data_IF_464032891693
#
_entry.id   IF_464032891693
#
_cell.length_a   1.000
_cell.length_b   1.000
_cell.length_c   1.000
_cell.angle_alpha   90.00
_cell.angle_beta   90.00
_cell.angle_gamma   90.00
#
_symmetry.space_group_name_H-M   'P 1'
#
loop_
_entity.id
_entity.type
_entity.pdbx_description
1 polymer ?
#
# COMPACT_ATOMS: atom_id res chain seq x y z
N UNK A 1 0.35 43.96 -57.76
CA UNK A 1 -0.88 43.91 -56.77
C UNK A 1 -0.58 43.21 -55.80
N UNK A 2 -0.27 43.49 -54.75
CA UNK A 2 -0.18 43.10 -52.89
C UNK A 2 -1.04 42.43 -52.68
N UNK A 3 -1.87 41.31 -51.64
CA UNK A 3 -2.71 41.18 -51.11
C UNK A 3 -2.06 40.37 -49.78
N UNK A 4 -1.37 41.07 -49.10
CA UNK A 4 -1.66 40.96 -47.35
C UNK A 4 -1.90 39.38 -47.27
N UNK A 5 -0.66 38.64 -46.23
CA UNK A 5 -1.14 37.56 -45.57
C UNK A 5 -0.91 38.51 -44.14
N UNK A 6 -2.25 38.23 -43.67
CA UNK A 6 -2.28 38.62 -42.25
C UNK A 6 -2.35 37.57 -41.20
N UNK A 7 -1.09 37.20 -40.75
CA UNK A 7 -0.87 36.30 -39.75
C UNK A 7 -1.73 36.76 -38.61
N UNK A 8 -3.23 36.38 -38.18
CA UNK A 8 -3.66 36.52 -37.52
C UNK A 8 -3.10 35.74 -36.22
N UNK A 9 -1.93 35.33 -35.30
CA UNK A 9 -2.02 34.44 -33.97
C UNK A 9 -2.68 34.92 -32.88
N UNK A 10 -3.91 33.56 -33.14
CA UNK A 10 -4.69 33.73 -31.71
C UNK A 10 -4.20 33.19 -30.66
N UNK A 11 -3.30 34.18 -29.67
CA UNK A 11 -2.39 33.72 -28.50
C UNK A 11 -4.08 33.30 -27.32
N UNK A 12 -3.81 31.67 -27.56
CA UNK A 12 -4.86 31.38 -26.31
C UNK A 12 -4.36 31.54 -25.11
N UNK A 13 -4.84 32.86 -24.48
CA UNK A 13 -4.69 32.58 -22.60
C UNK A 13 -5.75 31.62 -22.22
N UNK A 14 -5.08 30.84 -21.95
CA UNK A 14 -5.02 29.90 -21.20
C UNK A 14 -5.59 30.60 -19.42
N UNK A 15 -6.59 31.14 -19.11
CA UNK A 15 -6.98 31.07 -18.09
C UNK A 15 -7.10 30.06 -16.76
N UNK A 16 -6.36 29.92 -16.66
CA UNK A 16 -6.78 28.85 -15.11
C UNK A 16 -7.24 29.68 -14.24
N UNK A 17 -8.45 29.16 -14.41
CA UNK A 17 -9.15 30.07 -13.11
C UNK A 17 -9.63 28.64 -11.89
N UNK A 18 -8.44 28.85 -10.73
CA UNK A 18 -8.96 28.22 -9.31
C UNK A 18 -10.51 28.23 -9.36
N UNK A 19 -11.21 27.36 -9.82
CA UNK A 19 -12.52 27.60 -9.45
C UNK A 19 -12.66 26.42 -8.05
N UNK A 20 -13.02 27.35 -6.94
CA UNK A 20 -13.48 27.48 -5.97
C UNK A 20 -14.44 25.93 -5.74
N UNK A 21 -13.42 24.89 -5.13
CA UNK A 21 -13.91 23.04 -5.29
C UNK A 21 -15.43 23.60 -4.32
N UNK A 22 -16.19 22.68 -5.04
CA UNK A 22 -17.70 22.87 -4.55
C UNK A 22 -17.37 22.19 -2.95
N UNK A 23 -18.17 22.64 -1.81
CA UNK A 23 -18.61 22.40 -0.77
C UNK A 23 -18.81 20.57 -1.00
N UNK A 24 -18.36 19.52 -0.35
CA UNK A 24 -18.96 18.11 -0.11
C UNK A 24 -20.28 17.92 0.12
N UNK A 25 -20.69 18.80 1.04
CA UNK A 25 -22.51 18.13 1.21
C UNK A 25 -23.10 19.35 -0.08
N UNK A 26 -22.59 20.39 -1.00
CA UNK A 26 -23.40 20.47 -2.79
C UNK A 26 -23.10 19.29 -3.70
N UNK A 27 -21.48 18.70 -3.52
CA UNK A 27 -21.45 17.62 -4.51
C UNK A 27 -21.98 16.20 -4.03
N UNK A 28 -22.56 15.77 -2.90
CA UNK A 28 -22.52 14.70 -2.21
C UNK A 28 -24.42 14.61 -1.75
N UNK A 29 -25.07 15.69 -1.41
CA UNK A 29 -25.52 16.03 0.20
C UNK A 29 -25.46 15.77 1.36
N UNK A 30 -25.64 16.23 1.96
CA UNK A 30 -25.69 16.43 3.78
C UNK A 30 -25.40 15.06 4.46
N UNK A 31 -25.89 14.05 3.97
CA UNK A 31 -26.13 12.55 4.57
C UNK A 31 -24.62 11.91 4.53
N UNK A 32 -24.60 12.32 2.86
CA UNK A 32 -23.03 11.50 2.62
C UNK A 32 -21.80 11.98 3.07
N UNK A 33 -21.92 13.89 2.82
CA UNK A 33 -21.02 14.55 3.25
C UNK A 33 -20.26 14.08 4.68
N UNK A 34 -21.17 14.03 5.29
CA UNK A 34 -21.67 13.61 7.00
C UNK A 34 -20.38 12.32 7.38
N UNK A 35 -21.16 11.29 6.64
CA UNK A 35 -20.47 10.05 6.87
C UNK A 35 -19.36 10.23 6.29
N UNK A 36 -18.68 10.83 5.38
CA UNK A 36 -16.94 11.19 4.95
C UNK A 36 -16.22 11.87 6.14
N UNK A 37 -17.06 13.07 6.53
CA UNK A 37 -16.44 13.90 7.85
C UNK A 37 -16.11 12.90 8.74
N UNK A 38 -17.16 11.72 9.40
CA UNK A 38 -17.02 10.87 10.52
C UNK A 38 -15.82 10.00 9.94
N UNK A 39 -15.75 9.37 9.12
CA UNK A 39 -14.57 8.52 8.64
C UNK A 39 -13.06 9.26 8.68
N UNK A 40 -13.39 10.22 8.09
CA UNK A 40 -11.90 11.23 8.05
C UNK A 40 -11.40 11.72 9.57
N UNK A 41 -12.35 11.91 10.91
CA UNK A 41 -11.78 12.02 11.92
C UNK A 41 -11.91 11.18 12.37
N UNK A 42 -12.26 9.98 12.41
CA UNK A 42 -11.65 8.58 12.61
C UNK A 42 -10.21 8.28 12.34
N UNK A 43 -9.41 8.55 11.10
CA UNK A 43 -8.37 7.87 10.61
C UNK A 43 -6.95 9.34 10.41
N UNK A 44 -7.90 9.90 10.87
CA UNK A 44 -6.86 11.16 10.76
C UNK A 44 -5.98 11.61 12.26
N UNK A 45 -4.66 11.37 12.39
CA UNK A 45 -3.78 11.80 13.24
C UNK A 45 -3.95 13.37 13.80
N UNK A 46 -4.31 14.35 12.66
CA UNK A 46 -3.82 15.32 12.66
C UNK A 46 -4.93 16.56 14.06
N UNK A 47 -4.45 17.04 14.76
CA UNK A 47 -4.73 18.00 15.95
C UNK A 47 -5.88 19.28 15.14
N UNK A 48 -5.82 19.20 13.53
CA UNK A 48 -6.59 20.14 13.18
C UNK A 48 -7.25 19.83 11.29
N UNK A 49 -7.50 18.29 11.33
CA UNK A 49 -7.55 18.17 9.91
C UNK A 49 -8.69 18.64 8.86
N UNK A 50 -8.80 18.31 7.94
CA UNK A 50 -10.01 18.69 7.01
C UNK A 50 -10.91 18.75 6.92
N UNK A 51 -12.04 17.43 7.73
CA UNK A 51 -12.68 16.64 7.59
C UNK A 51 -14.03 17.62 8.14
N UNK A 52 -14.47 18.53 7.23
CA UNK A 52 -15.63 19.19 7.36
C UNK A 52 -16.26 19.27 5.86
N UNK A 53 -17.70 18.99 6.05
CA UNK A 53 -18.63 19.21 4.90
C UNK A 53 -18.20 20.61 3.70
N UNK A 54 -17.84 21.40 4.46
CA UNK A 54 -17.92 22.45 4.02
C UNK A 54 -16.37 22.59 2.82
N UNK A 55 -15.34 21.53 2.82
CA UNK A 55 -14.47 21.67 2.79
C UNK A 55 -14.76 20.86 1.49
N UNK A 56 -13.74 21.14 -0.11
CA UNK A 56 -14.11 20.03 -1.18
C UNK A 56 -14.45 18.22 -0.57
N UNK A 57 -15.27 17.74 -1.16
CA UNK A 57 -14.78 16.03 -1.23
C UNK A 57 -13.66 15.02 -1.36
N UNK A 58 -12.80 15.72 -2.38
CA UNK A 58 -11.33 15.68 -2.69
C UNK A 58 -10.29 16.03 -1.14
N UNK A 59 -10.48 17.03 -1.03
CA UNK A 59 -9.67 17.25 0.39
C UNK A 59 -10.05 15.86 1.30
N UNK A 60 -11.23 15.94 1.64
CA UNK A 60 -11.77 15.39 3.03
C UNK A 60 -11.03 13.56 2.79
N UNK A 61 -11.89 13.43 1.34
CA UNK A 61 -11.10 11.72 0.68
C UNK A 61 -9.94 11.81 1.05
N UNK A 62 -9.02 12.63 0.61
CA UNK A 62 -7.78 12.56 0.80
C UNK A 62 -6.98 11.96 1.90
N UNK A 63 -7.81 13.11 2.98
CA UNK A 63 -7.62 12.81 4.41
C UNK A 63 -7.76 11.67 5.13
N UNK A 64 -8.72 11.04 4.26
CA UNK A 64 -9.80 9.49 4.62
C UNK A 64 -8.25 8.59 3.94
N UNK A 65 -7.93 8.71 2.74
CA UNK A 65 -6.55 7.81 2.22
C UNK A 65 -5.46 7.89 2.85
N UNK A 66 -4.89 9.48 3.05
CA UNK A 66 -3.80 9.12 4.28
C UNK A 66 -3.86 8.52 5.65
N UNK A 67 -4.87 8.92 6.22
CA UNK A 67 -5.36 8.44 7.82
C UNK A 67 -5.10 6.58 7.23
N UNK A 68 -6.14 5.99 6.40
CA UNK A 68 -5.73 4.33 6.08
C UNK A 68 -4.37 4.06 5.96
N UNK A 69 -3.82 4.78 4.75
CA UNK A 69 -2.32 4.35 4.82
C UNK A 69 -1.36 4.44 6.49
N UNK A 70 -1.90 5.25 6.92
CA UNK A 70 -1.05 5.05 8.49
C UNK A 70 -1.72 4.15 9.37
N UNK A 71 -2.52 4.13 9.47
CA UNK A 71 -2.58 2.69 9.95
C UNK A 71 -2.60 1.11 9.45
N UNK A 72 -3.23 1.10 7.92
CA UNK A 72 -2.63 -0.10 7.73
C UNK A 72 -3.60 -0.99 8.08
N UNK A 73 -3.08 -2.45 8.78
CA UNK A 73 -4.07 -3.59 9.44
C UNK A 73 -4.74 -3.02 10.33
N UNK A 74 -4.56 -1.66 11.20
CA UNK A 74 -5.67 -1.74 12.55
C UNK A 74 -6.85 -0.37 11.56
N UNK A 75 -6.95 -0.34 10.17
CA UNK A 75 -7.70 0.50 9.74
C UNK A 75 -8.82 0.21 9.97
N UNK A 76 -9.59 1.06 9.81
CA UNK A 76 -11.66 0.34 9.97
C UNK A 76 -11.71 -0.33 8.63
N UNK A 77 -13.07 -1.15 8.22
CA UNK A 77 -13.24 -1.58 7.32
C UNK A 77 -13.27 -0.81 6.04
N UNK A 78 -13.71 0.60 6.22
CA UNK A 78 -14.13 1.31 4.89
C UNK A 78 -12.68 1.96 4.47
N UNK A 79 -11.13 1.44 4.95
CA UNK A 79 -10.44 1.89 4.35
C UNK A 79 -9.66 0.91 3.36
N UNK A 80 -9.56 0.87 2.05
CA UNK A 80 -8.45 0.17 1.14
C UNK A 80 -7.61 -0.37 2.20
N UNK A 81 -7.90 -1.99 1.58
CA UNK A 81 -5.94 -2.71 1.96
C UNK A 81 -5.03 -2.01 1.79
N UNK A 82 -4.29 -1.97 2.29
CA UNK A 82 -2.61 -2.25 1.86
C UNK A 82 -2.47 -2.35 0.81
N UNK A 83 -1.85 -1.42 -0.11
CA UNK A 83 -1.38 -1.89 -1.57
C UNK A 83 -0.41 -3.12 -1.55
N UNK A 84 -1.15 -3.87 -2.50
CA UNK A 84 -0.02 -4.85 -2.93
C UNK A 84 0.47 -4.96 -3.94
N UNK A 85 1.78 -6.06 -4.36
CA UNK A 85 2.56 -5.55 -5.49
C UNK A 85 2.61 -7.84 -5.55
N UNK A 86 2.69 -7.91 -7.28
CA UNK A 86 2.61 -9.37 -7.47
C UNK A 86 4.43 -8.95 -8.34
N UNK A 87 4.50 -10.36 -7.44
CA UNK A 87 6.00 -10.60 -7.21
C UNK A 87 6.00 -12.40 -7.68
N UNK A 88 6.68 -12.57 -9.04
CA UNK A 88 7.12 -13.51 -10.05
C UNK A 88 8.49 -13.93 -9.68
N UNK A 89 8.74 -14.58 -9.29
CA UNK A 89 10.40 -15.21 -9.10
C UNK A 89 10.89 -16.53 -8.55
N UNK A 90 11.97 -16.55 -8.00
CA UNK A 90 12.70 -17.94 -7.86
C UNK A 90 12.65 -17.75 -6.38
N UNK A 91 12.18 -19.03 -5.03
CA UNK A 91 12.61 -18.80 -3.99
C UNK A 91 14.01 -18.92 -3.99
N UNK A 92 14.97 -18.34 -3.25
CA UNK A 92 16.13 -18.36 -3.48
C UNK A 92 16.90 -18.56 -1.51
N UNK A 93 15.93 -17.92 -0.73
CA UNK A 93 16.11 -18.01 0.96
C UNK A 93 15.22 -18.11 1.39
N UNK A 94 15.10 -18.51 3.07
CA UNK A 94 14.28 -18.17 4.03
C UNK A 94 14.11 -19.16 5.49
N UNK A 95 13.64 -18.69 5.98
CA UNK A 95 14.14 -18.90 7.65
C UNK A 95 13.51 -18.34 8.82
N UNK A 96 13.84 -18.42 10.10
CA UNK A 96 13.36 -17.49 10.97
C UNK A 96 13.63 -18.74 12.27
N UNK A 97 13.90 -17.96 13.58
CA UNK A 97 13.23 -18.35 14.72
C UNK A 97 12.04 -18.60 15.09
N UNK A 98 11.25 -17.14 15.51
CA UNK A 98 10.04 -16.94 16.21
C UNK A 98 9.31 -15.95 14.78
N UNK A 99 9.57 -15.38 13.85
CA UNK A 99 9.03 -15.02 12.76
C UNK A 99 9.73 -15.78 11.42
N UNK A 100 8.94 -16.59 10.66
CA UNK A 100 9.47 -17.35 9.52
C UNK A 100 9.54 -16.33 8.38
N UNK A 101 10.33 -16.24 7.41
CA UNK A 101 10.31 -14.97 6.29
C UNK A 101 11.00 -16.06 4.88
N UNK A 102 10.61 -16.11 3.88
CA UNK A 102 11.06 -16.27 2.50
C UNK A 102 11.97 -15.28 1.78
N UNK A 103 13.02 -15.54 1.21
CA UNK A 103 13.35 -14.74 -0.05
C UNK A 103 13.11 -14.80 -1.35
N UNK A 104 12.42 -13.94 -2.52
CA UNK A 104 12.08 -14.36 -3.50
C UNK A 104 13.16 -13.67 -4.55
N UNK A 105 14.25 -14.37 -5.52
CA UNK A 105 14.27 -13.03 -6.25
C UNK A 105 13.81 -13.30 -7.52
N UNK A 106 13.10 -11.92 -7.44
CA UNK A 106 12.28 -11.56 -8.85
C UNK A 106 13.04 -11.88 -9.94
N UNK A 107 12.01 -12.02 -11.20
CA UNK A 107 12.57 -11.46 -12.78
C UNK A 107 13.29 -10.34 -13.00
N UNK A 108 13.12 -9.62 -12.31
CA UNK A 108 13.84 -8.18 -12.57
C UNK A 108 15.06 -8.34 -11.74
N UNK A 109 15.62 -9.26 -10.96
CA UNK A 109 16.76 -9.45 -10.20
C UNK A 109 16.91 -8.79 -9.23
N UNK A 110 15.73 -8.44 -8.55
CA UNK A 110 15.96 -8.06 -7.49
C UNK A 110 15.77 -9.21 -5.98
N UNK A 111 16.43 -9.07 -5.16
CA UNK A 111 15.71 -10.18 -3.72
C UNK A 111 15.13 -9.70 -2.92
N UNK A 112 13.73 -10.23 -2.49
CA UNK A 112 12.69 -9.72 -1.95
C UNK A 112 12.56 -10.50 -0.82
N UNK A 113 12.69 -9.90 0.49
CA UNK A 113 12.77 -10.87 1.78
C UNK A 113 11.18 -10.44 2.33
N UNK A 114 10.30 -11.44 2.89
CA UNK A 114 8.98 -10.79 3.27
C UNK A 114 8.89 -12.36 4.17
N UNK A 115 7.99 -11.64 5.13
CA UNK A 115 7.93 -12.28 6.45
C UNK A 115 5.91 -13.00 6.49
N UNK A 116 5.96 -14.18 6.34
CA UNK A 116 5.10 -15.25 6.64
C UNK A 116 3.54 -14.83 6.90
N UNK A 117 3.75 -14.73 8.16
CA UNK A 117 3.05 -14.39 9.08
C UNK A 117 1.42 -15.04 9.08
N UNK A 118 1.92 -16.84 8.59
CA UNK A 118 1.11 -18.14 8.51
C UNK A 118 0.84 -18.21 6.90
N UNK A 119 1.23 -17.08 6.39
CA UNK A 119 0.63 -17.44 4.69
C UNK A 119 1.74 -18.31 4.02
N UNK A 120 2.91 -18.79 4.67
CA UNK A 120 3.55 -19.65 4.06
C UNK A 120 2.97 -21.45 4.37
N UNK A 121 3.71 -21.99 3.80
CA UNK A 121 3.17 -23.19 3.62
C UNK A 121 4.65 -24.50 4.72
N UNK A 122 4.72 -25.80 4.48
CA UNK A 122 5.46 -26.50 5.39
C UNK A 122 6.84 -26.32 4.31
N UNK A 123 7.42 -25.18 4.81
CA UNK A 123 8.47 -24.68 3.91
C UNK A 123 9.96 -24.97 4.55
N UNK A 124 9.71 -24.72 5.64
CA UNK A 124 11.22 -24.70 6.66
C UNK A 124 11.74 -25.76 7.58
N UNK A 125 12.95 -26.31 7.37
CA UNK A 125 13.36 -27.48 7.99
C UNK A 125 14.69 -26.78 9.07
N UNK A 126 14.79 -27.39 10.54
CA UNK A 126 15.46 -27.64 11.57
C UNK A 126 17.49 -27.54 10.52
N UNK A 127 17.47 -26.40 10.84
CA UNK A 127 18.66 -26.10 10.12
C UNK A 127 20.21 -27.03 11.23
N UNK A 128 21.22 -26.82 10.10
CA UNK A 128 22.68 -27.14 11.15
C UNK A 128 22.54 -26.48 12.47
N UNK A 129 22.58 -27.52 13.67
CA UNK A 129 22.77 -26.61 15.14
C UNK A 129 21.84 -26.27 15.93
N UNK A 130 20.36 -26.97 14.90
CA UNK A 130 18.97 -27.07 15.69
C UNK A 130 18.05 -25.31 16.44
N UNK A 131 19.09 -24.32 16.01
CA UNK A 131 18.36 -23.07 17.02
C UNK A 131 17.59 -22.19 16.03
N UNK A 132 17.30 -22.68 14.59
CA UNK A 132 17.18 -22.08 13.54
C UNK A 132 16.96 -23.10 12.83
N UNK A 133 14.92 -22.06 11.87
CA UNK A 133 14.91 -22.98 10.51
C UNK A 133 15.03 -21.95 9.19
N UNK A 134 15.52 -22.83 8.62
CA UNK A 134 15.90 -22.24 7.47
C UNK A 134 15.03 -23.02 6.21
N UNK A 135 15.49 -22.42 4.56
CA UNK A 135 14.38 -22.72 3.52
C UNK A 135 14.75 -23.99 3.31
N UNK A 136 13.45 -25.09 3.29
CA UNK A 136 14.02 -26.53 2.79
C UNK A 136 14.90 -26.46 1.40
N UNK A 137 16.15 -27.11 1.41
CA UNK A 137 17.10 -27.18 0.52
C UNK A 137 16.24 -27.60 -1.23
N UNK A 138 14.98 -28.79 -1.08
CA UNK A 138 14.38 -28.74 -2.49
C UNK A 138 13.70 -28.02 -2.95
N UNK A 139 13.39 -27.00 -2.10
CA UNK A 139 12.32 -25.81 -2.45
C UNK A 139 13.13 -24.73 -2.79
N UNK A 140 14.40 -24.68 -2.98
CA UNK A 140 15.03 -23.25 -3.52
C UNK A 140 14.97 -23.36 -5.19
N UNK A 141 15.26 -22.56 -5.32
CA UNK A 141 15.61 -22.59 -6.92
C UNK A 141 14.02 -22.32 -7.50
N UNK A 142 12.99 -23.11 -6.79
CA UNK A 142 11.60 -23.55 -7.17
C UNK A 142 10.83 -22.01 -7.98
N UNK A 143 10.24 -21.96 -8.77
CA UNK A 143 9.23 -20.78 -9.32
C UNK A 143 8.34 -20.44 -8.11
N UNK A 144 8.28 -19.14 -7.74
CA UNK A 144 6.58 -18.75 -7.08
C UNK A 144 6.28 -17.57 -7.81
N UNK A 145 5.30 -17.42 -7.39
CA UNK A 145 4.07 -16.51 -7.55
C UNK A 145 3.52 -15.78 -5.83
N UNK A 146 3.87 -14.08 -5.49
CA UNK A 146 3.80 -13.91 -4.27
C UNK A 146 3.11 -12.46 -4.28
N UNK A 147 2.12 -12.68 -3.84
CA UNK A 147 1.44 -10.83 -3.49
C UNK A 147 2.21 -10.47 -1.74
N UNK A 148 2.43 -9.63 -2.32
CA UNK A 148 3.37 -8.82 -0.92
C UNK A 148 2.99 -7.27 -0.79
N UNK A 149 2.70 -7.24 0.49
CA UNK A 149 2.38 -5.89 0.84
C UNK A 149 3.49 -5.16 2.01
N UNK A 150 3.79 -3.62 2.08
CA UNK A 150 4.61 -3.39 3.10
C UNK A 150 3.70 -2.45 4.09
N UNK A 151 3.71 -2.98 5.23
CA UNK A 151 2.54 -2.86 6.16
C UNK A 151 3.63 -2.47 7.90
N UNK A 152 2.50 -2.11 8.34
CA UNK A 152 3.49 -1.68 10.35
C UNK A 152 3.36 -3.30 11.05
N UNK A 153 4.34 -3.20 11.59
CA UNK A 153 4.80 -4.38 12.44
C UNK A 153 3.39 -4.78 13.32
N UNK A 154 2.89 -3.99 14.01
CA UNK A 154 1.57 -4.14 15.10
C UNK A 154 1.79 -5.38 15.50
N UNK A 155 3.04 -5.71 16.09
CA UNK A 155 3.09 -6.60 17.25
C UNK A 155 3.44 -8.49 16.19
N UNK A 156 3.88 -8.29 15.01
CA UNK A 156 3.36 -9.61 13.92
C UNK A 156 4.72 -10.11 13.74
N UNK A 157 5.98 -9.02 14.06
CA UNK A 157 7.18 -9.72 14.21
C UNK A 157 7.90 -9.50 15.86
N UNK A 158 8.95 -10.55 16.15
CA UNK A 158 9.17 -10.29 17.73
C UNK A 158 10.09 -9.12 17.59
N UNK A 159 10.48 -8.46 18.69
CA UNK A 159 11.76 -7.27 18.57
C UNK A 159 11.60 -6.09 17.92
N UNK A 160 11.06 -5.72 16.68
CA UNK A 160 10.72 -3.92 16.62
C UNK A 160 9.55 -4.07 16.67
N UNK A 161 9.41 -2.66 16.86
CA UNK A 161 8.10 -1.54 16.96
C UNK A 161 7.14 -1.72 16.27
N UNK A 162 5.98 -1.35 17.03
CA UNK A 162 4.90 -2.03 16.72
C UNK A 162 4.79 -0.66 15.05
N UNK A 163 5.42 0.13 14.82
CA UNK A 163 5.44 1.64 13.58
C UNK A 163 6.39 1.28 12.66
N UNK A 164 7.45 -0.18 12.75
CA UNK A 164 8.62 0.13 11.91
C UNK A 164 7.53 -1.32 10.48
N UNK A 165 8.51 -0.92 9.61
CA UNK A 165 7.19 -0.96 8.49
C UNK A 165 8.19 -2.47 7.63
N UNK A 166 7.55 -3.54 7.64
CA UNK A 166 8.32 -4.78 6.87
C UNK A 166 7.40 -5.37 5.72
N UNK A 167 7.78 -6.13 4.88
CA UNK A 167 6.97 -6.62 3.83
C UNK A 167 6.55 -7.75 4.49
N UNK A 168 5.26 -8.17 4.32
CA UNK A 168 4.26 -9.81 4.67
C UNK A 168 3.89 -10.32 2.93
N UNK A 169 4.25 -11.44 3.70
CA UNK A 169 3.57 -12.25 2.11
C UNK A 169 1.75 -12.13 2.69
N UNK A 170 0.95 -11.63 1.66
CA UNK A 170 -0.24 -11.96 1.56
C UNK A 170 -0.80 -13.35 1.15
N UNK A 171 -0.19 -13.59 0.10
CA UNK A 171 -0.41 -15.26 -0.71
C UNK A 171 0.54 -15.42 -0.93
N UNK A 172 0.97 -16.86 -1.42
CA UNK A 172 2.29 -17.36 -2.11
C UNK A 172 2.12 -18.83 -2.62
N UNK A 173 2.14 -18.71 -3.44
CA UNK A 173 2.29 -20.68 -4.51
C UNK A 173 3.21 -20.58 -5.10
N UNK A 174 3.78 -21.77 -5.31
CA UNK A 174 4.61 -22.66 -6.51
C UNK A 174 3.71 -22.33 -7.81
N UNK A 175 4.62 -22.14 -8.80
CA UNK A 175 3.82 -21.72 -10.47
C UNK A 175 3.83 -23.76 -10.84
N UNK A 176 3.27 -23.94 -11.02
CA UNK A 176 3.04 -25.19 -12.10
C UNK A 176 3.71 -25.56 -13.29
#
# INVERSE_FOLDING_TARGET
MQINKFIISLAFLALAGNAAAMSCDQQLGKAKAAELVKQCKNVSPATRPPCNAANSCELITDEIKRGCKILGDDAPAYCPPAPTVLVKGKLVDGGGNDDMSVTILSEQGKKIRAYCVGQCGDWFVEAAGGEYQALNPKLKGKPVTATIATERNAGRIAGPGDDERFKFVKSIAFIK
#
